data_IF_971876655951
#
_entry.id   IF_971876655951
#
_cell.length_a   1.000
_cell.length_b   1.000
_cell.length_c   1.000
_cell.angle_alpha   90.00
_cell.angle_beta   90.00
_cell.angle_gamma   90.00
#
_symmetry.space_group_name_H-M   'P 1'
#
loop_
_entity.id
_entity.type
_entity.pdbx_description
1 polymer ?
#
# COMPACT_ATOMS: atom_id res chain seq x y z
N UNK A 1 -2.87 -4.78 -57.01
CA UNK A 1 -3.47 -3.53 -56.82
C UNK A 1 -4.75 -3.49 -55.95
N UNK A 2 -5.38 -2.67 -55.59
CA UNK A 2 -6.62 -2.55 -54.74
C UNK A 2 -7.58 -1.13 -55.56
N UNK A 3 -8.30 -1.64 -55.61
CA UNK A 3 -9.65 -0.88 -55.63
C UNK A 3 -9.98 -0.38 -54.50
N UNK A 4 -9.57 0.97 -54.23
CA UNK A 4 -10.19 1.85 -52.90
C UNK A 4 -11.38 2.96 -53.30
N UNK A 5 -12.65 3.03 -53.34
CA UNK A 5 -13.59 4.13 -53.76
C UNK A 5 -13.00 3.80 -55.16
N UNK A 6 -12.94 5.03 -55.72
CA UNK A 6 -12.93 5.62 -57.10
C UNK A 6 -11.67 5.23 -58.12
N UNK A 7 -10.43 4.96 -56.70
CA UNK A 7 -8.96 4.92 -57.00
C UNK A 7 -8.78 3.49 -57.16
N UNK A 8 -7.62 3.26 -57.69
CA UNK A 8 -6.99 1.86 -57.97
C UNK A 8 -5.57 2.28 -57.45
N UNK A 9 -5.09 1.75 -56.49
CA UNK A 9 -3.59 1.88 -55.70
C UNK A 9 -3.06 0.66 -55.72
N UNK A 10 -1.94 0.61 -55.78
CA UNK A 10 -0.79 -0.63 -56.20
C UNK A 10 -0.36 -1.03 -54.16
N UNK A 11 -0.69 -1.88 -53.80
CA UNK A 11 -0.06 -2.33 -52.38
C UNK A 11 1.50 -2.70 -51.90
N UNK A 12 1.88 -1.73 -51.17
CA UNK A 12 3.11 -1.91 -50.97
C UNK A 12 3.87 -2.14 -49.72
N UNK A 13 2.84 -3.01 -49.16
CA UNK A 13 3.38 -4.38 -48.09
C UNK A 13 1.83 -4.33 -47.25
N UNK A 14 2.43 -5.42 -46.29
CA UNK A 14 1.21 -5.66 -45.15
C UNK A 14 2.73 -4.87 -43.79
N UNK A 15 1.14 -4.67 -42.75
CA UNK A 15 1.84 -4.04 -41.72
C UNK A 15 1.13 -5.06 -40.88
N UNK A 16 2.59 -5.57 -40.61
CA UNK A 16 2.32 -7.09 -39.20
C UNK A 16 1.78 -6.42 -37.72
N UNK A 17 2.34 -5.37 -37.52
CA UNK A 17 2.18 -4.98 -35.86
C UNK A 17 1.92 -3.25 -35.98
N UNK A 18 0.89 -2.67 -35.47
CA UNK A 18 0.45 -1.29 -35.20
C UNK A 18 1.12 -1.08 -33.70
N UNK A 19 2.21 0.00 -33.17
CA UNK A 19 2.68 -0.29 -31.65
C UNK A 19 1.13 0.89 -31.03
N UNK A 20 0.27 1.19 -31.54
CA UNK A 20 -1.02 1.68 -30.48
C UNK A 20 -2.23 0.81 -31.43
N UNK A 21 -2.27 -0.31 -32.02
CA UNK A 21 -3.58 -1.39 -31.78
C UNK A 21 -4.20 -1.69 -30.51
N UNK A 22 -4.91 -1.29 -30.21
CA UNK A 22 -5.74 -1.79 -29.04
C UNK A 22 -6.51 -3.07 -29.56
N UNK A 23 -6.41 -4.16 -28.76
CA UNK A 23 -7.06 -5.39 -29.22
C UNK A 23 -9.05 -4.62 -29.21
N UNK A 24 -8.91 -5.11 -30.59
CA UNK A 24 -10.57 -4.77 -31.02
C UNK A 24 -11.25 -6.11 -31.78
N UNK A 25 -12.00 -7.01 -30.99
CA UNK A 25 -12.31 -8.02 -31.23
C UNK A 25 -13.82 -8.17 -32.24
N UNK A 26 -14.12 -6.16 -32.45
CA UNK A 26 -15.20 -5.97 -33.27
C UNK A 26 -14.90 -5.26 -34.78
N UNK A 27 -13.92 -5.56 -34.68
CA UNK A 27 -13.09 -4.90 -36.17
C UNK A 27 -13.46 -5.60 -37.26
N UNK A 28 -14.67 -5.47 -37.51
CA UNK A 28 -15.04 -6.32 -38.79
C UNK A 28 -14.30 -6.33 -40.81
N UNK A 29 -14.28 -4.95 -40.47
CA UNK A 29 -13.80 -4.57 -42.00
C UNK A 29 -12.12 -4.14 -41.54
N UNK A 30 -11.70 -4.82 -42.59
CA UNK A 30 -9.87 -4.84 -42.76
C UNK A 30 -9.60 -3.36 -42.57
N UNK A 31 -8.46 -2.75 -41.90
CA UNK A 31 -7.86 -1.74 -41.93
C UNK A 31 -6.86 -1.40 -43.23
N UNK A 32 -7.01 -0.44 -43.92
CA UNK A 32 -5.69 -0.14 -45.40
C UNK A 32 -4.92 1.16 -44.81
N UNK A 33 -3.83 1.72 -44.52
CA UNK A 33 -3.15 2.52 -44.49
C UNK A 33 -2.95 3.34 -45.95
N UNK A 34 -3.29 4.86 -46.24
CA UNK A 34 -2.41 5.22 -47.47
C UNK A 34 -2.40 6.26 -46.99
N UNK A 35 -1.27 6.77 -48.17
CA UNK A 35 -0.75 8.10 -47.94
C UNK A 35 -1.85 9.33 -47.88
N UNK A 36 -1.96 10.53 -47.18
CA UNK A 36 -2.94 11.50 -47.31
C UNK A 36 -2.80 12.24 -48.67
N UNK A 37 -2.03 12.59 -49.54
CA UNK A 37 -2.15 13.18 -50.65
C UNK A 37 -3.29 12.31 -51.67
N UNK A 38 -3.29 10.72 -51.57
CA UNK A 38 -4.30 9.57 -52.35
C UNK A 38 -5.51 9.98 -51.68
N UNK A 39 -5.68 10.23 -50.43
CA UNK A 39 -7.06 9.99 -50.10
C UNK A 39 -8.41 10.78 -50.93
N UNK A 40 -7.90 11.89 -51.94
CA UNK A 40 -8.80 12.87 -52.37
C UNK A 40 -8.80 11.96 -54.14
N UNK A 41 -7.80 11.61 -54.31
CA UNK A 41 -8.52 10.78 -55.60
C UNK A 41 -9.75 9.72 -55.35
N UNK A 42 -9.67 8.84 -53.81
CA UNK A 42 -10.71 7.70 -53.79
C UNK A 42 -12.08 8.16 -53.60
N UNK A 43 -12.49 9.40 -53.69
CA UNK A 43 -13.75 9.78 -53.54
C UNK A 43 -14.45 9.79 -52.24
N UNK A 44 -13.57 8.94 -51.33
CA UNK A 44 -14.37 9.13 -49.95
C UNK A 44 -14.67 9.66 -48.83
N UNK A 45 -13.68 11.15 -48.95
CA UNK A 45 -14.12 11.92 -48.45
C UNK A 45 -14.90 13.03 -49.35
N UNK A 46 -16.76 12.74 -48.56
CA UNK A 46 -17.62 13.82 -49.64
C UNK A 46 -18.03 15.08 -48.44
N UNK A 47 -18.97 15.74 -48.41
CA UNK A 47 -20.07 16.67 -47.98
C UNK A 47 -20.52 15.85 -46.85
N UNK A 48 -20.42 15.94 -45.54
CA UNK A 48 -21.18 15.13 -44.37
C UNK A 48 -20.21 14.08 -44.05
N UNK A 49 -19.03 13.49 -44.55
CA UNK A 49 -18.18 12.34 -43.95
C UNK A 49 -17.94 13.18 -42.86
N UNK A 50 -17.82 12.01 -41.96
CA UNK A 50 -17.00 11.66 -40.34
C UNK A 50 -15.90 11.89 -40.41
N UNK A 51 -14.65 12.67 -40.75
CA UNK A 51 -13.05 12.56 -40.85
C UNK A 51 -12.70 12.90 -39.49
N UNK A 52 -12.03 11.70 -38.64
CA UNK A 52 -11.11 12.19 -37.63
C UNK A 52 -9.83 12.29 -37.82
N UNK A 53 -9.50 13.48 -37.10
CA UNK A 53 -8.19 13.88 -36.73
C UNK A 53 -7.23 13.30 -36.00
N UNK A 54 -6.23 12.66 -36.10
CA UNK A 54 -5.54 11.80 -34.80
C UNK A 54 -3.86 12.84 -35.12
N UNK A 55 -3.51 13.69 -34.77
CA UNK A 55 -2.08 14.77 -34.03
C UNK A 55 -1.86 13.33 -33.18
N UNK A 56 -0.29 13.54 -33.37
CA UNK A 56 0.79 12.42 -32.50
C UNK A 56 2.03 13.60 -32.26
N UNK A 57 2.09 14.02 -30.90
CA UNK A 57 3.40 14.49 -30.55
C UNK A 57 4.27 13.53 -30.11
N UNK A 58 5.72 14.11 -30.23
CA UNK A 58 6.62 13.13 -29.66
C UNK A 58 7.77 13.98 -28.73
N UNK A 59 8.41 13.82 -27.85
CA UNK A 59 9.21 14.59 -26.92
C UNK A 59 9.30 14.39 -25.68
N UNK A 60 10.05 15.14 -24.90
CA UNK A 60 10.22 14.48 -23.73
C UNK A 60 9.11 15.12 -22.99
N UNK A 61 9.03 13.96 -21.68
CA UNK A 61 7.65 14.30 -20.95
C UNK A 61 7.60 15.65 -20.14
N UNK A 62 9.12 16.41 -19.67
CA UNK A 62 8.10 17.62 -19.19
C UNK A 62 8.12 18.57 -20.16
N UNK A 63 8.72 18.32 -21.52
CA UNK A 63 8.04 19.07 -23.17
C UNK A 63 6.34 18.91 -23.19
N UNK A 64 6.07 17.92 -23.16
CA UNK A 64 4.82 17.26 -23.36
C UNK A 64 3.83 17.40 -22.17
N UNK A 65 4.16 17.49 -21.03
CA UNK A 65 3.94 18.30 -19.72
C UNK A 65 3.52 19.69 -19.94
N UNK A 66 4.17 20.24 -20.30
CA UNK A 66 4.66 21.97 -20.72
C UNK A 66 3.66 22.49 -21.95
N UNK A 67 3.36 21.53 -22.58
CA UNK A 67 2.47 21.60 -23.83
C UNK A 67 1.20 21.05 -23.59
N UNK A 68 0.77 20.52 -22.82
CA UNK A 68 -0.42 20.00 -22.60
C UNK A 68 -1.20 20.85 -21.51
N UNK A 69 -0.45 21.93 -20.69
CA UNK A 69 -1.09 22.51 -19.79
C UNK A 69 -1.43 23.94 -20.70
N UNK A 70 -0.55 24.13 -21.63
CA UNK A 70 -0.68 25.20 -22.36
C UNK A 70 -1.98 25.12 -23.30
N UNK A 71 -2.46 24.03 -23.97
CA UNK A 71 -3.18 23.58 -24.95
C UNK A 71 -4.30 23.18 -23.98
N UNK A 72 -4.39 22.50 -23.15
CA UNK A 72 -5.89 22.60 -22.37
C UNK A 72 -6.46 23.89 -22.62
N UNK A 73 -6.77 24.68 -21.74
CA UNK A 73 -7.32 25.73 -22.22
C UNK A 73 -7.90 26.67 -22.99
N UNK A 74 -7.19 26.02 -24.34
CA UNK A 74 -7.65 26.51 -25.91
C UNK A 74 -8.06 25.72 -26.40
N UNK A 75 -8.43 24.79 -25.85
CA UNK A 75 -8.69 23.50 -26.34
C UNK A 75 -10.44 23.67 -27.08
N UNK A 76 -11.09 23.39 -27.95
CA UNK A 76 -11.97 23.84 -28.74
C UNK A 76 -13.05 22.50 -28.09
N UNK A 77 -14.61 22.29 -28.19
CA UNK A 77 -15.68 21.22 -27.90
C UNK A 77 -15.40 20.06 -28.60
N UNK A 78 -14.78 20.66 -29.56
CA UNK A 78 -14.82 19.49 -30.88
C UNK A 78 -13.42 18.62 -30.43
N UNK A 79 -12.43 18.86 -29.93
CA UNK A 79 -11.04 18.39 -29.81
C UNK A 79 -10.82 17.96 -28.63
N UNK A 80 -10.43 16.71 -28.40
CA UNK A 80 -9.55 15.70 -26.81
C UNK A 80 -8.53 15.61 -27.21
N UNK A 81 -7.73 15.93 -26.06
CA UNK A 81 -6.48 15.54 -25.81
C UNK A 81 -6.26 14.33 -25.13
N UNK A 82 -5.82 13.11 -25.50
CA UNK A 82 -5.46 12.02 -24.96
C UNK A 82 -3.72 11.95 -24.41
N UNK A 83 -3.86 12.47 -23.42
CA UNK A 83 -2.04 12.34 -22.81
C UNK A 83 -1.58 10.82 -22.28
N UNK A 84 -0.52 10.80 -21.75
CA UNK A 84 -0.30 9.42 -21.13
C UNK A 84 -0.50 8.69 -19.93
N UNK A 85 -1.13 9.76 -19.06
CA UNK A 85 -1.22 9.64 -17.94
C UNK A 85 -3.25 9.22 -18.42
N UNK A 86 -3.60 10.15 -19.15
CA UNK A 86 -5.14 9.98 -19.39
C UNK A 86 -5.87 9.32 -20.59
N UNK A 87 -5.22 8.24 -20.86
CA UNK A 87 -5.45 7.01 -21.90
C UNK A 87 -6.91 6.19 -21.76
N UNK A 88 -8.01 7.25 -21.62
CA UNK A 88 -9.36 6.34 -21.00
C UNK A 88 -9.62 5.02 -21.55
N UNK A 89 -8.59 5.07 -22.64
CA UNK A 89 -8.78 3.15 -23.11
C UNK A 89 -9.54 2.19 -21.71
N UNK A 90 -10.14 1.05 -22.25
CA UNK A 90 -10.32 -0.15 -21.61
C UNK A 90 -8.91 -0.77 -20.93
N UNK A 91 -7.94 -0.58 -21.42
CA UNK A 91 -6.36 -1.12 -21.02
C UNK A 91 -6.07 -0.38 -19.63
N UNK A 92 -6.10 1.04 -20.25
CA UNK A 92 -5.62 2.04 -19.20
C UNK A 92 -6.41 1.76 -17.58
N UNK A 93 -7.74 2.14 -17.61
CA UNK A 93 -8.62 2.24 -16.58
C UNK A 93 -8.66 0.19 -15.68
N UNK A 94 -8.16 -0.60 -16.56
CA UNK A 94 -7.83 -1.89 -16.07
C UNK A 94 -6.65 -1.78 -15.54
N UNK A 95 -5.69 -1.23 -16.07
CA UNK A 95 -4.34 -1.21 -15.26
C UNK A 95 -3.94 -0.30 -14.26
N UNK A 96 -4.97 0.47 -14.16
CA UNK A 96 -5.05 1.79 -12.84
C UNK A 96 -5.79 1.34 -11.68
N UNK A 97 -6.72 0.50 -12.14
CA UNK A 97 -7.20 -0.56 -11.13
C UNK A 97 -7.08 -1.85 -10.65
N UNK A 98 -6.07 -2.38 -11.68
CA UNK A 98 -5.39 -3.33 -10.65
C UNK A 98 -4.09 -2.50 -9.92
N UNK A 99 -3.69 -1.83 -10.62
CA UNK A 99 -2.40 -0.73 -9.45
C UNK A 99 -3.27 -0.54 -8.47
N UNK A 100 -4.45 0.39 -8.57
CA UNK A 100 -4.73 0.57 -7.30
C UNK A 100 -5.30 -0.64 -6.21
N UNK A 101 -5.62 -1.57 -6.63
CA UNK A 101 -6.12 -3.23 -5.79
C UNK A 101 -4.38 -3.17 -4.86
N UNK A 102 -3.63 -3.35 -5.65
CA UNK A 102 -2.58 -4.12 -5.54
C UNK A 102 -1.54 -3.20 -4.08
N UNK A 103 -2.02 -1.62 -4.14
CA UNK A 103 -1.35 -0.74 -3.20
C UNK A 103 -2.62 -1.43 -2.01
N UNK A 104 -3.93 -1.10 -2.42
CA UNK A 104 -4.75 -1.65 -1.31
C UNK A 104 -4.40 -2.75 -0.31
N UNK A 105 -4.18 -3.80 -1.59
CA UNK A 105 -3.91 -5.38 -0.56
C UNK A 105 -2.39 -4.81 -0.01
N UNK A 106 -1.72 -4.40 -0.35
CA UNK A 106 -0.41 -4.09 0.06
C UNK A 106 -0.31 -3.45 1.69
N UNK A 107 -1.20 -2.36 1.58
CA UNK A 107 -1.59 -1.31 2.69
C UNK A 107 -2.58 -1.91 3.85
N UNK A 108 -3.39 -2.88 3.22
CA UNK A 108 -4.03 -4.18 4.42
C UNK A 108 -2.79 -5.01 4.79
N UNK A 109 -1.90 -5.45 4.23
CA UNK A 109 -0.98 -6.63 4.39
C UNK A 109 0.12 -6.04 5.43
N UNK A 110 0.34 -4.60 5.19
CA UNK A 110 0.80 -3.92 6.41
C UNK A 110 0.54 -3.57 7.51
N UNK A 111 -0.67 -3.01 7.32
CA UNK A 111 -1.68 -2.82 8.87
C UNK A 111 -1.72 -4.30 9.32
N UNK A 112 -1.66 -5.71 8.99
CA UNK A 112 -1.53 -6.35 9.74
C UNK A 112 -0.83 -7.20 10.24
N UNK A 113 0.67 -6.95 9.78
CA UNK A 113 1.86 -7.00 9.80
C UNK A 113 1.89 -6.25 11.28
N UNK A 114 1.51 -4.87 10.81
CA UNK A 114 2.34 -4.02 12.22
C UNK A 114 1.22 -4.34 13.74
N UNK A 115 -0.09 -4.84 13.27
CA UNK A 115 -0.75 -5.10 14.26
C UNK A 115 -0.06 -6.18 15.00
N UNK A 116 0.25 -7.64 14.40
CA UNK A 116 1.25 -8.79 14.39
C UNK A 116 2.17 -8.30 15.47
N UNK A 117 3.21 -7.31 15.10
CA UNK A 117 4.30 -7.03 15.61
C UNK A 117 4.03 -6.63 16.98
N UNK A 118 2.95 -5.85 16.93
CA UNK A 118 2.61 -5.13 18.46
C UNK A 118 2.31 -5.84 19.74
N UNK A 119 1.49 -7.30 19.31
CA UNK A 119 0.96 -8.06 19.96
C UNK A 119 2.19 -8.52 20.32
N UNK A 120 3.36 -9.20 19.19
CA UNK A 120 4.67 -10.24 19.84
C UNK A 120 5.26 -9.34 20.58
N UNK A 121 5.20 -8.27 20.00
CA UNK A 121 6.11 -7.00 21.22
C UNK A 121 5.73 -7.63 22.65
N UNK A 122 4.37 -6.87 22.58
CA UNK A 122 3.77 -6.84 24.22
C UNK A 122 3.87 -8.36 24.43
N UNK A 123 3.49 -9.35 24.02
CA UNK A 123 3.82 -10.75 24.69
C UNK A 123 5.17 -11.13 24.82
N UNK A 124 6.45 -10.26 23.99
CA UNK A 124 7.60 -10.83 24.19
C UNK A 124 7.86 -9.95 25.91
N UNK A 125 7.34 -8.50 25.96
CA UNK A 125 8.06 -7.96 26.77
C UNK A 125 7.33 -8.10 28.48
N UNK A 126 5.96 -8.72 28.18
CA UNK A 126 5.43 -9.86 29.35
C UNK A 126 5.93 -10.32 29.95
N UNK A 127 6.06 -11.67 28.74
CA UNK A 127 7.05 -13.08 29.37
C UNK A 127 7.98 -12.89 29.80
N UNK A 128 9.25 -11.62 29.20
CA UNK A 128 10.93 -11.15 29.73
C UNK A 128 10.59 -10.41 31.03
N UNK A 129 9.07 -9.61 31.89
CA UNK A 129 9.45 -9.10 33.28
C UNK A 129 10.09 -9.13 33.99
N UNK A 130 10.07 -10.87 34.24
CA UNK A 130 10.49 -11.65 35.69
C UNK A 130 12.18 -12.32 35.82
N UNK A 131 12.12 -12.15 34.21
CA UNK A 131 13.76 -12.28 33.95
C UNK A 131 14.63 -11.00 34.39
N UNK A 132 13.79 -10.03 33.68
CA UNK A 132 14.46 -8.69 34.05
C UNK A 132 14.61 -8.13 35.31
N UNK A 133 13.43 -8.43 36.19
CA UNK A 133 13.42 -8.12 37.61
C UNK A 133 14.75 -8.73 38.33
N UNK A 134 14.91 -10.13 38.46
CA UNK A 134 16.11 -11.42 39.12
C UNK A 134 17.08 -10.85 38.28
N UNK A 135 17.43 -10.30 37.54
CA UNK A 135 18.80 -9.68 36.80
C UNK A 135 19.46 -8.18 37.64
N UNK A 136 18.22 -7.08 37.65
CA UNK A 136 18.03 -6.63 38.53
C UNK A 136 18.78 -6.43 39.83
N UNK A 137 17.83 -7.37 40.76
CA UNK A 137 17.92 -8.16 42.02
C UNK A 137 19.79 -8.60 41.75
N UNK A 138 20.77 -8.92 41.02
CA UNK A 138 21.33 -10.00 41.14
C UNK A 138 22.37 -8.18 40.30
N UNK A 139 22.14 -7.11 40.71
CA UNK A 139 22.81 -6.10 40.38
C UNK A 139 23.09 -5.79 39.20
N UNK A 140 22.08 -5.85 38.11
CA UNK A 140 22.32 -5.62 36.60
C UNK A 140 22.01 -3.95 36.66
N UNK A 141 22.94 -2.99 36.17
CA UNK A 141 23.01 -2.05 36.14
C UNK A 141 22.00 -1.50 34.61
N UNK A 142 21.38 -0.39 35.10
CA UNK A 142 20.40 -0.19 33.78
C UNK A 142 20.94 0.22 32.37
N UNK A 143 22.01 0.85 32.85
CA UNK A 143 22.77 0.99 30.68
C UNK A 143 23.31 -0.13 30.41
N UNK A 144 23.30 -1.57 31.22
CA UNK A 144 23.93 -3.02 30.64
C UNK A 144 22.86 -3.37 30.14
N UNK A 145 21.37 -3.73 31.29
CA UNK A 145 20.12 -3.75 30.60
C UNK A 145 19.61 -3.45 29.09
N UNK A 146 19.93 -1.58 29.06
CA UNK A 146 19.38 -0.97 27.94
C UNK A 146 20.13 -1.90 27.00
N UNK A 147 21.59 -1.68 27.04
CA UNK A 147 22.09 -1.95 26.07
C UNK A 147 21.78 -4.18 25.33
N UNK A 148 22.11 -4.50 26.28
CA UNK A 148 21.32 -6.10 25.78
C UNK A 148 19.80 -5.95 25.17
N UNK A 149 19.07 -5.24 25.80
CA UNK A 149 17.84 -5.32 24.63
C UNK A 149 17.66 -4.54 23.79
N UNK A 150 18.09 -3.22 23.55
CA UNK A 150 18.48 -2.68 22.14
C UNK A 150 19.27 -3.12 21.24
N UNK A 151 20.43 -4.51 21.81
CA UNK A 151 21.25 -4.82 20.60
C UNK A 151 20.07 -6.00 20.27
N UNK A 152 19.35 -6.38 21.13
CA UNK A 152 18.64 -7.56 20.33
C UNK A 152 17.49 -6.98 19.56
N UNK A 153 17.14 -6.24 20.24
CA UNK A 153 15.96 -5.51 18.96
C UNK A 153 16.74 -4.84 17.64
N UNK A 154 17.94 -4.78 17.79
CA UNK A 154 18.86 -4.02 16.37
C UNK A 154 19.31 -5.24 15.71
N UNK A 155 19.71 -6.44 15.82
CA UNK A 155 19.55 -7.67 15.78
C UNK A 155 18.40 -8.51 15.01
N UNK A 156 17.24 -8.03 15.47
CA UNK A 156 16.18 -8.64 14.82
C UNK A 156 15.85 -7.47 13.65
N UNK A 157 15.98 -6.28 13.88
CA UNK A 157 15.98 -5.30 12.50
C UNK A 157 16.45 -5.72 11.77
N UNK A 158 18.07 -6.26 11.80
CA UNK A 158 19.06 -6.39 10.78
C UNK A 158 18.72 -7.66 10.39
N UNK A 159 18.22 -8.53 10.77
CA UNK A 159 17.96 -9.94 10.07
C UNK A 159 16.29 -9.93 9.48
N UNK A 160 15.23 -8.90 10.13
CA UNK A 160 14.52 -8.89 9.30
C UNK A 160 14.70 -8.13 7.59
N UNK A 161 15.93 -7.38 7.65
CA UNK A 161 16.29 -6.20 7.15
C UNK A 161 17.07 -7.05 5.47
N UNK A 162 17.52 -8.03 5.92
CA UNK A 162 18.54 -8.99 5.34
C UNK A 162 17.49 -10.19 4.71
N UNK A 163 16.61 -11.30 5.58
CA UNK A 163 15.50 -11.73 5.22
C UNK A 163 14.62 -10.85 3.91
N UNK A 164 14.00 -9.82 4.35
CA UNK A 164 13.08 -9.20 3.98
C UNK A 164 12.92 -8.87 2.37
N UNK A 165 14.72 -8.17 2.71
CA UNK A 165 15.15 -7.96 1.19
C UNK A 165 15.77 -8.88 0.17
N UNK A 166 16.09 -10.10 0.80
CA UNK A 166 16.30 -11.15 -0.26
C UNK A 166 15.21 -12.13 -0.68
N UNK A 167 14.01 -12.19 0.27
CA UNK A 167 12.72 -12.42 -0.33
C UNK A 167 12.22 -11.31 -1.03
N UNK A 168 12.29 -10.27 -1.23
CA UNK A 168 11.41 -9.21 -2.24
C UNK A 168 12.53 -9.18 -3.27
N UNK A 169 13.91 -9.29 -3.29
CA UNK A 169 14.81 -9.29 -4.54
C UNK A 169 14.51 -10.78 -5.41
N UNK A 170 14.26 -12.00 -5.03
CA UNK A 170 14.13 -13.12 -5.56
C UNK A 170 12.68 -12.97 -6.25
N UNK A 171 11.09 -12.20 -5.65
CA UNK A 171 10.10 -12.03 -5.82
C UNK A 171 10.07 -11.56 -7.27
N UNK A 172 11.00 -10.39 -7.40
CA UNK A 172 11.12 -9.52 -8.10
C UNK A 172 11.87 -10.37 -9.63
N UNK A 173 12.96 -11.00 -9.34
CA UNK A 173 13.35 -11.82 -10.07
C UNK A 173 12.38 -12.57 -10.60
N UNK A 174 11.79 -13.44 -9.94
CA UNK A 174 10.69 -14.69 -10.53
C UNK A 174 9.87 -14.08 -11.20
N UNK A 175 9.22 -12.35 -10.94
CA UNK A 175 8.17 -11.88 -11.63
C UNK A 175 8.86 -11.32 -12.86
N UNK A 176 10.16 -10.99 -13.38
CA UNK A 176 10.62 -10.24 -14.33
C UNK A 176 10.72 -11.61 -14.87
N UNK A 177 11.20 -12.88 -14.72
CA UNK A 177 11.41 -14.19 -15.67
C UNK A 177 9.79 -14.79 -15.89
N UNK A 178 8.68 -14.35 -15.37
CA UNK A 178 8.04 -14.14 -15.77
C UNK A 178 6.88 -14.11 -17.01
N UNK A 179 7.16 -12.25 -17.01
CA UNK A 179 6.92 -10.74 -17.56
C UNK A 179 7.61 -10.54 -19.24
N UNK A 180 9.10 -11.46 -18.81
CA UNK A 180 9.92 -11.26 -20.60
C UNK A 180 9.27 -11.39 -21.01
N UNK A 181 7.91 -12.70 -21.34
CA UNK A 181 7.51 -12.94 -22.94
C UNK A 181 6.24 -11.85 -23.40
N UNK A 182 5.78 -11.03 -22.14
CA UNK A 182 4.99 -9.79 -22.55
C UNK A 182 5.12 -8.64 -22.70
N UNK A 183 6.84 -8.26 -22.24
CA UNK A 183 7.46 -6.81 -22.48
C UNK A 183 8.70 -6.95 -23.11
N UNK A 184 8.00 -5.96 -24.28
CA UNK A 184 9.17 -5.50 -25.65
C UNK A 184 10.42 -5.20 -24.75
N UNK A 185 10.71 -4.50 -23.70
CA UNK A 185 11.90 -3.62 -23.38
C UNK A 185 12.09 -4.31 -21.79
N UNK A 186 13.69 -4.35 -21.49
CA UNK A 186 14.29 -4.54 -20.25
C UNK A 186 13.73 -3.32 -19.05
N UNK A 187 12.83 -3.70 -18.63
CA UNK A 187 12.76 -2.70 -17.45
C UNK A 187 13.76 -2.05 -16.98
N UNK A 188 13.95 -0.63 -16.63
CA UNK A 188 14.97 0.24 -16.08
C UNK A 188 15.54 -0.72 -14.83
N UNK A 189 16.82 -0.67 -14.36
CA UNK A 189 17.12 -0.50 -12.85
C UNK A 189 16.28 -0.57 -11.74
N UNK A 190 15.93 -0.88 -11.04
CA UNK A 190 15.34 -0.35 -9.46
C UNK A 190 16.28 0.34 -8.89
N UNK A 191 16.14 1.51 -8.77
CA UNK A 191 16.32 2.56 -7.98
C UNK A 191 16.90 2.19 -6.61
N UNK A 192 17.91 2.94 -6.13
CA UNK A 192 18.01 2.48 -4.68
C UNK A 192 17.04 3.34 -3.73
N UNK A 193 16.36 4.09 -4.67
CA UNK A 193 14.90 4.74 -3.48
C UNK A 193 13.83 4.18 -2.74
N UNK A 194 13.50 3.16 -3.06
CA UNK A 194 12.75 1.98 -2.97
C UNK A 194 13.02 1.13 -1.38
N UNK A 195 14.82 0.72 -1.73
CA UNK A 195 15.29 0.11 -0.44
C UNK A 195 15.09 1.12 0.68
N UNK A 196 15.53 2.64 0.65
CA UNK A 196 15.68 4.06 1.42
C UNK A 196 14.27 3.50 1.90
N UNK A 197 13.49 3.59 1.65
CA UNK A 197 11.54 3.72 1.58
C UNK A 197 11.48 2.36 2.57
N UNK A 198 11.74 1.41 2.04
CA UNK A 198 11.81 -0.08 2.89
C UNK A 198 12.32 -0.10 4.07
N UNK A 199 13.81 0.36 4.40
CA UNK A 199 14.13 0.43 5.83
C UNK A 199 14.05 1.49 6.66
N UNK A 200 13.72 2.78 5.88
CA UNK A 200 13.10 3.77 6.89
C UNK A 200 11.93 3.77 7.40
N UNK A 201 10.88 3.06 6.81
CA UNK A 201 9.75 2.51 6.78
C UNK A 201 9.56 1.44 7.95
N UNK A 202 10.41 0.48 7.92
CA UNK A 202 10.86 -0.69 8.83
C UNK A 202 10.95 0.25 10.23
N UNK A 203 12.32 0.60 10.15
CA UNK A 203 12.90 1.37 11.42
C UNK A 203 11.71 1.93 12.39
N UNK A 204 11.00 2.64 11.81
CA UNK A 204 10.01 3.87 12.38
C UNK A 204 8.85 3.23 12.24
N UNK A 205 8.25 2.24 12.04
CA UNK A 205 7.44 1.65 12.56
C UNK A 205 7.73 0.23 13.52
N UNK A 206 8.44 -0.18 13.76
CA UNK A 206 9.19 -1.20 14.70
C UNK A 206 9.66 -0.31 15.86
N UNK A 207 9.93 1.06 15.78
CA UNK A 207 10.44 2.41 16.62
C UNK A 207 9.58 2.59 17.99
N UNK A 208 7.85 2.81 16.75
CA UNK A 208 6.38 3.32 17.37
C UNK A 208 6.10 2.02 18.24
N UNK A 209 6.03 1.01 17.52
CA UNK A 209 5.40 -0.41 18.33
C UNK A 209 6.23 -0.67 19.28
N UNK A 210 7.81 -0.35 19.16
CA UNK A 210 8.30 -0.96 20.23
C UNK A 210 8.80 -0.36 21.01
N UNK A 211 8.69 1.01 21.18
CA UNK A 211 9.23 2.31 22.04
C UNK A 211 8.45 1.67 23.77
N UNK A 212 6.84 1.77 23.68
CA UNK A 212 6.33 1.46 24.67
C UNK A 212 6.72 0.09 25.83
N UNK A 213 6.40 -1.19 24.78
CA UNK A 213 6.45 -2.02 25.82
C UNK A 213 8.37 -1.90 26.03
N UNK A 214 9.39 -1.41 25.62
CA UNK A 214 10.28 -1.70 26.07
C UNK A 214 10.51 -0.76 27.19
N UNK A 215 10.30 0.54 27.20
CA UNK A 215 10.01 1.42 28.12
C UNK A 215 9.38 0.42 29.41
N UNK A 216 8.08 0.02 29.38
CA UNK A 216 7.49 -0.74 30.36
C UNK A 216 8.64 -1.65 30.92
N UNK A 217 9.51 -2.74 29.99
CA UNK A 217 10.45 -3.35 30.33
C UNK A 217 11.64 -3.22 31.41
N UNK A 218 12.22 -1.54 30.87
CA UNK A 218 13.25 -1.11 32.05
C UNK A 218 13.11 -0.35 32.47
N UNK A 219 11.45 0.10 33.00
CA UNK A 219 10.43 0.98 33.86
C UNK A 219 10.37 -0.47 35.59
N UNK A 220 10.39 -1.82 34.66
CA UNK A 220 10.06 -2.87 35.81
C UNK A 220 10.66 -2.99 37.53
N UNK A 221 9.88 -2.38 38.19
CA UNK A 221 10.75 -2.19 39.80
C UNK A 221 10.79 -3.87 40.10
N UNK A 222 11.84 -3.99 41.06
CA UNK A 222 12.58 -5.16 41.40
C UNK A 222 11.32 -5.90 42.69
N UNK A 223 10.56 -5.23 43.18
CA UNK A 223 9.22 -5.84 43.89
C UNK A 223 8.25 -6.38 43.21
N UNK A 224 8.32 -6.28 41.96
CA UNK A 224 7.19 -7.44 40.73
C UNK A 224 7.27 -8.90 41.31
N UNK A 225 8.64 -8.83 41.70
CA UNK A 225 8.81 -10.26 41.86
C UNK A 225 8.21 -10.86 43.35
N UNK A 226 7.70 -9.76 44.33
CA UNK A 226 7.08 -10.35 45.47
C UNK A 226 5.81 -10.00 45.33
N UNK A 227 5.45 -9.07 44.25
CA UNK A 227 3.78 -8.36 44.57
C UNK A 227 3.96 -8.11 43.00
N UNK A 228 2.83 -9.03 42.22
CA UNK A 228 2.21 -9.04 40.52
C UNK A 228 1.42 -7.74 40.57
N UNK A 229 1.20 -6.87 41.75
CA UNK A 229 0.20 -5.35 41.02
C UNK A 229 1.19 -4.19 41.08
N UNK A 230 2.46 -4.50 40.97
CA UNK A 230 2.84 -2.94 41.07
C UNK A 230 3.65 -2.68 39.08
N UNK A 231 2.44 -2.18 38.53
CA UNK A 231 2.18 -1.72 37.04
C UNK A 231 2.97 -0.44 37.51
N UNK A 232 4.26 -0.42 37.09
CA UNK A 232 4.83 0.78 35.97
C UNK A 232 4.01 2.13 35.74
N UNK A 233 4.22 3.18 35.78
CA UNK A 233 3.44 4.28 35.51
C UNK A 233 3.68 4.58 34.62
N UNK A 234 4.19 3.76 33.05
CA UNK A 234 5.23 5.04 31.89
C UNK A 234 3.78 5.80 31.20
N UNK A 235 4.26 6.60 30.75
CA UNK A 235 3.39 7.23 29.71
C UNK A 235 1.56 7.11 29.67
N UNK A 236 1.18 7.92 29.97
CA UNK A 236 -0.66 7.52 29.88
C UNK A 236 -1.59 7.34 28.74
N UNK A 237 -2.00 6.20 28.51
CA UNK A 237 -2.20 5.43 27.49
C UNK A 237 -2.96 6.29 26.59
N UNK A 238 -3.78 7.31 26.50
CA UNK A 238 -4.34 8.39 26.12
C UNK A 238 -4.20 9.36 25.22
N UNK A 239 -2.14 9.74 25.46
CA UNK A 239 -1.63 10.45 24.57
C UNK A 239 -0.71 9.32 23.57
N UNK A 240 -0.02 8.04 24.13
CA UNK A 240 0.62 7.92 23.48
C UNK A 240 -0.28 6.67 22.25
N UNK A 241 -1.33 5.94 22.43
CA UNK A 241 -2.40 5.44 21.07
C UNK A 241 -2.65 6.45 20.23
N UNK A 242 -2.76 7.99 20.10
CA UNK A 242 -3.61 9.02 19.27
C UNK A 242 -1.74 9.01 18.08
N UNK A 243 -1.09 9.13 19.27
CA UNK A 243 0.55 9.61 18.43
C UNK A 243 1.06 8.86 17.64
N UNK A 244 0.98 7.67 18.26
CA UNK A 244 1.44 6.22 17.22
C UNK A 244 0.13 6.02 16.12
N UNK A 245 -0.60 6.74 16.21
CA UNK A 245 -1.81 6.54 15.17
C UNK A 245 -1.07 7.45 14.04
N UNK A 246 -1.22 8.59 14.73
CA UNK A 246 -1.03 9.62 13.82
C UNK A 246 0.27 9.55 12.94
N UNK A 247 1.28 9.09 13.58
CA UNK A 247 2.62 8.85 13.21
C UNK A 247 2.72 8.09 12.33
N UNK A 248 1.66 6.81 11.94
CA UNK A 248 1.66 5.31 11.32
C UNK A 248 0.80 6.03 10.32
N UNK A 249 -0.05 6.63 10.25
CA UNK A 249 -0.91 7.06 9.32
C UNK A 249 -0.34 8.22 8.26
N UNK A 250 0.19 9.21 8.98
CA UNK A 250 1.24 10.09 8.03
C UNK A 250 2.36 9.25 7.57
N UNK A 251 2.89 8.11 7.73
CA UNK A 251 4.18 7.15 7.08
C UNK A 251 3.32 6.54 5.83
N UNK A 252 2.13 6.35 6.24
CA UNK A 252 1.47 5.50 5.06
C UNK A 252 1.30 6.41 4.28
N UNK A 253 0.85 7.42 4.49
CA UNK A 253 -0.07 8.76 3.41
C UNK A 253 1.31 9.00 2.71
N UNK A 254 2.42 8.95 3.05
CA UNK A 254 3.36 9.30 2.80
C UNK A 254 4.18 8.49 1.90
N UNK A 255 4.44 7.26 1.77
CA UNK A 255 4.49 6.34 1.48
C UNK A 255 4.01 6.22 0.06
N UNK A 256 2.39 6.45 0.14
CA UNK A 256 1.26 5.84 -0.58
C UNK A 256 0.69 7.06 -1.83
N UNK A 257 1.22 8.29 -1.65
CA UNK A 257 0.64 9.79 -2.37
C UNK A 257 -0.33 10.10 -2.16
N UNK A 258 -0.88 9.70 -0.81
CA UNK A 258 -1.92 10.50 -0.67
C UNK A 258 -3.36 9.86 -1.02
N UNK A 259 -3.60 9.21 -1.68
CA UNK A 259 -4.55 8.34 -2.45
C UNK A 259 -6.25 8.95 -1.42
N UNK A 260 -7.29 9.12 -2.55
CA UNK A 260 -8.45 8.81 -1.58
C UNK A 260 -8.82 7.65 -1.09
N UNK A 261 -8.18 6.68 -1.91
CA UNK A 261 -8.73 5.40 -1.21
C UNK A 261 -7.58 4.75 0.29
N UNK A 262 -6.70 5.25 0.27
CA UNK A 262 -6.09 5.12 1.69
C UNK A 262 -6.42 5.84 3.15
N UNK A 263 -6.99 6.99 2.42
CA UNK A 263 -8.16 7.82 3.34
C UNK A 263 -9.44 6.93 3.74
N UNK A 264 -10.13 6.22 2.61
CA UNK A 264 -11.22 5.52 3.02
C UNK A 264 -10.96 4.04 3.14
N UNK A 265 -9.50 3.12 3.49
CA UNK A 265 -9.06 2.14 3.91
C UNK A 265 -8.89 2.83 6.06
N UNK A 266 -8.33 3.42 5.97
CA UNK A 266 -8.01 4.03 7.39
C UNK A 266 -9.46 4.45 8.05
N UNK A 267 -10.07 5.10 7.45
CA UNK A 267 -11.63 5.30 8.02
C UNK A 267 -12.49 4.37 8.01
N UNK A 268 -12.30 3.24 7.04
CA UNK A 268 -12.96 2.03 7.57
C UNK A 268 -12.36 0.68 8.87
N UNK A 269 -11.11 1.25 8.93
CA UNK A 269 -10.18 0.62 10.12
C UNK A 269 -10.74 1.14 11.06
N UNK A 270 -10.52 2.73 11.06
CA UNK A 270 -10.84 3.44 12.81
C UNK A 270 -13.03 3.10 12.97
N UNK A 271 -13.58 3.09 11.62
CA UNK A 271 -14.81 2.50 11.81
C UNK A 271 -14.98 1.32 12.50
N UNK A 272 -14.20 0.13 11.96
CA UNK A 272 -15.02 -1.45 12.49
C UNK A 272 -14.03 -1.31 13.54
N UNK A 273 -12.92 -0.47 14.12
CA UNK A 273 -12.87 -0.75 15.29
C UNK A 273 -13.58 -0.28 16.53
N UNK A 274 -14.02 1.21 16.35
CA UNK A 274 -15.17 2.03 17.02
C UNK A 274 -16.22 0.47 17.15
N UNK A 275 -16.67 0.26 15.89
CA UNK A 275 -17.96 -0.61 16.16
C UNK A 275 -17.75 -1.91 17.28
N UNK A 276 -16.64 -2.71 16.55
CA UNK A 276 -16.26 -3.22 17.55
C UNK A 276 -16.29 -3.58 19.31
N UNK A 277 -15.67 -1.84 19.70
CA UNK A 277 -15.47 -1.17 20.99
C UNK A 277 -16.63 -1.18 21.39
N UNK A 278 -17.92 -0.59 20.15
CA UNK A 278 -19.05 -0.42 20.90
C UNK A 278 -19.88 -1.58 21.19
N UNK A 279 -19.86 -2.88 20.54
CA UNK A 279 -20.23 -3.74 19.95
C UNK A 279 -19.87 -4.98 21.96
N UNK A 280 -18.29 -4.98 22.25
CA UNK A 280 -17.91 -5.24 22.72
C UNK A 280 -17.88 -4.49 24.36
N UNK A 281 -18.90 -3.41 24.32
CA UNK A 281 -19.17 -2.55 25.44
C UNK A 281 -20.60 -2.95 25.68
N UNK A 282 -21.45 -2.97 24.82
CA UNK A 282 -22.63 -3.37 24.73
C UNK A 282 -22.66 -4.75 24.82
N UNK A 283 -22.13 -5.73 25.02
CA UNK A 283 -22.17 -7.08 24.99
C UNK A 283 -21.73 -7.04 26.78
N UNK A 284 -20.31 -6.10 27.29
CA UNK A 284 -20.27 -6.35 28.97
C UNK A 284 -21.39 -5.64 29.66
N UNK A 285 -22.05 -4.63 28.86
CA UNK A 285 -22.94 -3.87 29.78
C UNK A 285 -24.70 -4.91 29.71
N UNK A 286 -24.67 -5.87 28.73
CA UNK A 286 -26.18 -6.75 29.04
C UNK A 286 -25.49 -7.36 29.65
N UNK A 287 -24.20 -7.98 29.45
CA UNK A 287 -23.55 -9.05 30.53
C UNK A 287 -23.70 -8.39 31.99
N UNK A 288 -23.55 -7.81 32.37
CA UNK A 288 -23.80 -6.70 33.80
C UNK A 288 -25.19 -7.18 34.33
N UNK A 289 -25.93 -6.88 33.37
CA UNK A 289 -27.49 -7.02 33.80
C UNK A 289 -28.12 -8.46 33.77
N UNK A 290 -27.08 -9.49 33.26
CA UNK A 290 -27.96 -10.92 33.06
C UNK A 290 -27.09 -11.54 34.81
N UNK A 291 -28.17 -11.48 35.45
CA UNK A 291 -28.08 -12.51 36.91
C UNK A 291 -27.96 -13.92 36.61
N UNK A 292 -26.90 -14.65 36.47
CA UNK A 292 -26.46 -15.81 35.84
C UNK A 292 -27.05 -17.05 37.54
N UNK A 293 -27.64 -17.67 37.07
CA UNK A 293 -28.46 -18.33 38.67
C UNK A 293 -26.80 -19.60 38.66
N UNK A 294 -25.84 -20.33 37.88
CA UNK A 294 -24.79 -21.15 38.13
C UNK A 294 -23.59 -20.43 38.63
N UNK A 295 -22.93 -20.74 39.37
CA UNK A 295 -21.94 -20.46 40.59
C UNK A 295 -20.82 -20.22 39.08
N UNK A 296 -20.48 -21.13 38.97
CA UNK A 296 -19.13 -21.21 37.61
C UNK A 296 -19.02 -20.17 36.67
N UNK A 297 -20.46 -19.71 36.04
CA UNK A 297 -20.99 -18.92 35.18
C UNK A 297 -20.39 -17.83 35.70
N UNK A 298 -21.12 -17.43 36.74
CA UNK A 298 -21.10 -15.90 37.66
C UNK A 298 -20.26 -15.74 37.79
N UNK A 299 -18.61 -16.36 38.41
CA UNK A 299 -17.85 -16.22 38.56
C UNK A 299 -16.53 -16.01 37.34
N UNK A 300 -16.31 -16.85 36.24
CA UNK A 300 -16.52 -16.28 34.86
C UNK A 300 -16.52 -15.19 34.50
N UNK A 301 -17.95 -14.81 34.29
CA UNK A 301 -18.45 -13.48 34.16
C UNK A 301 -17.96 -11.97 34.91
N UNK A 302 -17.96 -12.51 36.48
CA UNK A 302 -17.45 -11.56 37.26
C UNK A 302 -15.88 -11.45 37.42
N UNK A 303 -15.25 -11.87 37.11
CA UNK A 303 -14.00 -11.84 36.67
C UNK A 303 -13.51 -11.16 35.18
N UNK A 304 -13.99 -11.27 34.60
CA UNK A 304 -14.39 -10.56 32.98
C UNK A 304 -14.49 -9.08 33.28
N UNK A 305 -15.74 -9.20 33.94
CA UNK A 305 -15.96 -7.30 34.74
C UNK A 305 -15.45 -6.86 35.44
N UNK A 306 -14.67 -7.70 36.39
CA UNK A 306 -13.28 -6.68 37.11
C UNK A 306 -12.27 -6.81 36.70
N UNK A 307 -11.46 -7.28 35.63
CA UNK A 307 -10.39 -6.72 35.07
C UNK A 307 -10.79 -6.60 33.38
N UNK A 308 -10.89 -4.86 33.13
CA UNK A 308 -11.50 -5.15 31.98
C UNK A 308 -10.07 -4.96 30.85
N UNK A 309 -9.11 -5.08 31.06
CA UNK A 309 -8.02 -4.56 30.35
C UNK A 309 -6.61 -5.70 31.06
#
# INVERSE_FOLDING_TARGET
TIDVGDATLRIAGEVIQEPDSGFNPFQIAPRLMMNLADVDKTGAVQPGSRVTWRYKFGGSENQLDGYEKWLLPQLKPEQRWYGLEQDEGALGRSIERSQQFLLLSALLTLLLAVAAVAVAMNHYCRSRYDLVAILKTLGAGRAQLRKLIVGQWLMVLVLSAVTGGAIGLLFENVLMVLLKPVLPAALPPASLWPWLWALGTMTVISLLVGLRPYRLLLATQPLRVLRNDVVANVWPLKFYLPIVTVVVVLLLAGLMGGSMLLWAVLAGAVVLALLCGVLGWMLLNVLRRMTLKSLPLRLAVSRLLRQPW
#
